data_IF_337004293461
#
_entry.id   IF_337004293461
#
_cell.length_a   1.000
_cell.length_b   1.000
_cell.length_c   1.000
_cell.angle_alpha   90.00
_cell.angle_beta   90.00
_cell.angle_gamma   90.00
#
_symmetry.space_group_name_H-M   'P 1'
#
loop_
_entity.id
_entity.type
_entity.pdbx_description
1 polymer ?
#
# COMPACT_ATOMS: atom_id res chain seq x y z
N UNK A 1 75.06 -37.34 43.63
CA UNK A 1 74.24 -36.71 44.15
C UNK A 1 73.43 -35.75 43.48
N UNK A 2 72.08 -36.14 43.62
CA UNK A 2 70.71 -35.27 43.36
C UNK A 2 70.27 -35.41 42.02
N UNK A 3 68.90 -35.83 41.83
CA UNK A 3 67.59 -35.66 40.69
C UNK A 3 67.85 -35.00 40.12
N UNK A 4 66.79 -34.70 39.51
CA UNK A 4 65.40 -34.47 38.38
C UNK A 4 65.48 -34.24 37.34
N UNK A 5 64.75 -34.01 36.25
CA UNK A 5 63.74 -34.74 35.96
C UNK A 5 63.08 -34.92 34.64
N UNK A 6 62.83 -36.37 34.31
CA UNK A 6 62.19 -36.66 32.55
C UNK A 6 60.92 -35.52 32.28
N UNK A 7 61.07 -35.30 31.02
CA UNK A 7 60.17 -35.10 30.33
C UNK A 7 60.63 -35.53 28.99
N UNK A 8 59.58 -36.59 28.23
CA UNK A 8 60.24 -37.11 26.94
C UNK A 8 58.71 -36.49 26.20
N UNK A 9 59.34 -35.45 24.58
CA UNK A 9 58.53 -35.12 23.82
C UNK A 9 58.42 -35.95 23.15
N UNK A 10 57.13 -36.64 22.45
CA UNK A 10 56.56 -37.43 21.65
C UNK A 10 55.87 -36.46 20.53
N UNK A 11 56.19 -36.29 19.22
CA UNK A 11 55.82 -35.70 18.38
C UNK A 11 54.85 -36.75 17.73
N UNK A 12 53.47 -36.42 17.66
CA UNK A 12 52.33 -37.52 17.35
C UNK A 12 51.91 -36.57 16.32
N UNK A 13 52.14 -36.63 14.99
CA UNK A 13 51.46 -36.26 13.43
C UNK A 13 49.57 -36.99 13.57
N UNK A 14 49.17 -36.00 13.94
CA UNK A 14 47.39 -36.80 13.50
C UNK A 14 47.16 -36.08 12.47
N UNK A 15 46.86 -36.63 11.26
CA UNK A 15 46.05 -35.78 10.20
C UNK A 15 44.25 -35.96 10.71
N UNK A 16 44.34 -34.15 10.54
CA UNK A 16 43.12 -34.32 10.71
C UNK A 16 42.12 -33.66 9.05
N UNK A 17 41.29 -35.39 8.74
CA UNK A 17 40.33 -34.92 7.78
C UNK A 17 39.63 -34.13 7.75
N UNK A 18 39.45 -32.73 7.37
CA UNK A 18 38.00 -31.74 7.55
C UNK A 18 37.15 -32.25 6.78
N UNK A 19 36.39 -33.29 6.83
CA UNK A 19 34.65 -33.32 5.76
C UNK A 19 34.53 -31.59 5.53
N UNK A 20 34.60 -31.43 4.33
CA UNK A 20 33.70 -30.08 3.24
C UNK A 20 32.54 -30.83 3.01
N UNK A 21 31.47 -31.39 3.79
CA UNK A 21 30.38 -31.37 3.31
C UNK A 21 30.06 -30.31 2.49
N UNK A 22 29.65 -30.51 1.92
CA UNK A 22 28.75 -29.15 0.75
C UNK A 22 27.93 -28.32 0.77
N UNK A 23 27.97 -26.87 1.15
CA UNK A 23 27.09 -25.93 1.21
C UNK A 23 26.21 -25.51 -0.04
N UNK A 24 25.94 -26.64 -0.73
CA UNK A 24 25.18 -26.90 -2.47
C UNK A 24 23.67 -26.66 -2.08
N UNK A 25 23.29 -28.01 -0.77
CA UNK A 25 21.83 -27.98 -1.20
C UNK A 25 21.32 -26.69 -0.51
N UNK A 26 21.79 -26.12 0.43
CA UNK A 26 21.29 -24.71 0.86
C UNK A 26 21.16 -23.35 -0.33
N UNK A 27 22.08 -23.19 -1.09
CA UNK A 27 22.27 -22.30 -2.27
C UNK A 27 21.12 -22.53 -3.13
N UNK A 28 20.51 -23.64 -3.56
CA UNK A 28 19.94 -24.34 -4.49
C UNK A 28 18.52 -23.92 -3.96
N UNK A 29 17.96 -23.99 -2.42
CA UNK A 29 16.93 -23.77 -1.93
C UNK A 29 16.67 -22.24 -1.67
N UNK A 30 17.78 -21.56 -1.35
CA UNK A 30 17.29 -20.29 -1.87
C UNK A 30 17.93 -19.14 -3.02
N UNK A 31 18.19 -19.69 -3.83
CA UNK A 31 17.96 -19.47 -4.85
C UNK A 31 16.51 -20.18 -5.89
N UNK A 32 16.00 -21.36 -5.67
CA UNK A 32 14.32 -21.63 -6.15
C UNK A 32 13.63 -20.60 -5.36
N UNK A 33 13.73 -20.11 -3.79
CA UNK A 33 12.75 -19.27 -2.84
C UNK A 33 13.26 -18.41 -3.45
N UNK A 34 13.96 -17.31 -3.82
CA UNK A 34 13.80 -16.02 -5.18
C UNK A 34 13.57 -15.72 -6.43
N UNK A 35 13.76 -17.07 -7.26
CA UNK A 35 13.03 -17.13 -8.26
C UNK A 35 11.97 -17.75 -8.50
N UNK A 36 11.10 -18.06 -7.68
CA UNK A 36 9.63 -18.27 -7.17
C UNK A 36 8.98 -16.82 -6.83
N UNK A 37 9.53 -16.34 -6.53
CA UNK A 37 9.35 -14.42 -5.80
C UNK A 37 9.19 -13.62 -6.90
N UNK A 38 9.73 -14.09 -8.21
CA UNK A 38 9.68 -12.90 -9.11
C UNK A 38 8.14 -12.76 -9.78
N UNK A 39 7.70 -14.40 -9.79
CA UNK A 39 6.24 -14.06 -10.80
C UNK A 39 4.84 -13.83 -10.22
N UNK A 40 4.53 -13.70 -8.87
CA UNK A 40 3.75 -13.49 -7.77
C UNK A 40 2.51 -12.60 -8.59
N UNK A 41 1.49 -13.61 -9.42
CA UNK A 41 0.32 -12.63 -10.14
C UNK A 41 -0.43 -12.18 -9.03
N UNK A 42 -0.97 -10.99 -9.43
CA UNK A 42 -2.37 -10.72 -8.38
C UNK A 42 -3.74 -10.78 -9.10
N UNK A 43 -4.55 -11.13 -7.77
CA UNK A 43 -4.24 -11.29 -6.75
C UNK A 43 -3.70 -12.41 -6.68
N UNK A 44 -3.03 -12.26 -4.85
CA UNK A 44 -2.69 -13.83 -4.12
C UNK A 44 -3.98 -14.43 -3.70
N UNK A 45 -4.14 -15.26 -3.68
CA UNK A 45 -4.78 -16.44 -2.76
C UNK A 45 -4.39 -16.62 -1.32
N UNK A 46 -4.87 -16.26 -0.30
CA UNK A 46 -4.59 -16.09 0.96
C UNK A 46 -4.82 -17.92 1.07
N UNK A 47 -3.87 -19.03 2.12
CA UNK A 47 -4.22 -20.00 2.51
C UNK A 47 -5.50 -19.98 3.52
N UNK A 48 -5.53 -18.86 4.47
CA UNK A 48 -6.52 -19.06 5.62
C UNK A 48 -6.96 -16.99 5.50
N UNK A 49 -8.26 -17.11 6.49
CA UNK A 49 -8.23 -15.45 6.65
C UNK A 49 -7.20 -14.53 6.95
N UNK A 50 -7.52 -12.93 6.03
CA UNK A 50 -5.53 -11.89 6.30
C UNK A 50 -6.11 -11.60 7.25
N UNK A 51 -4.86 -10.80 8.23
CA UNK A 51 -5.01 -10.16 9.09
C UNK A 51 -4.82 -8.59 8.48
N UNK A 52 -5.90 -7.92 9.89
CA UNK A 52 -6.23 -6.31 9.61
C UNK A 52 -5.08 -5.34 9.15
N UNK A 53 -4.78 -4.69 8.52
CA UNK A 53 -4.34 -3.90 8.41
C UNK A 53 -3.53 -2.63 10.18
N UNK A 54 -4.16 -2.61 10.94
CA UNK A 54 -3.92 -2.58 12.10
C UNK A 54 -2.64 -3.93 12.84
N UNK A 55 -3.13 -4.72 12.52
CA UNK A 55 -2.71 -6.16 13.32
C UNK A 55 -0.54 -6.25 12.35
N UNK A 56 -0.71 -5.75 11.11
CA UNK A 56 0.36 -5.53 10.59
C UNK A 56 1.49 -4.11 10.97
N UNK A 57 1.46 -3.65 11.73
CA UNK A 57 1.38 -2.75 12.44
C UNK A 57 3.12 -2.80 12.70
N UNK A 58 3.98 -2.54 12.12
CA UNK A 58 5.60 -2.82 12.12
C UNK A 58 6.42 -1.56 13.10
N UNK A 59 6.38 -1.84 14.26
CA UNK A 59 7.25 -0.81 15.08
C UNK A 59 9.03 -0.75 14.33
N UNK A 60 9.83 -1.56 14.01
CA UNK A 60 10.90 -0.65 13.16
C UNK A 60 10.75 0.05 11.94
N UNK A 61 9.66 -0.40 11.01
CA UNK A 61 9.14 0.34 10.23
C UNK A 61 8.12 1.77 10.53
N UNK A 62 7.88 1.76 11.37
CA UNK A 62 7.42 2.72 12.31
C UNK A 62 8.41 3.87 12.51
N UNK A 63 9.62 3.63 13.58
CA UNK A 63 10.15 4.00 13.95
C UNK A 63 11.60 5.00 12.69
N UNK A 64 11.26 3.71 11.80
CA UNK A 64 12.57 4.53 10.34
C UNK A 64 11.72 5.79 9.70
N UNK A 65 10.34 5.19 9.56
CA UNK A 65 9.34 6.45 8.63
C UNK A 65 9.28 7.32 9.53
N UNK A 66 8.88 7.66 10.69
CA UNK A 66 8.71 9.25 11.55
C UNK A 66 10.12 9.37 11.16
N UNK A 67 11.68 9.01 11.64
CA UNK A 67 12.74 9.21 11.56
C UNK A 67 12.95 10.44 10.21
N UNK A 68 12.73 9.60 8.94
CA UNK A 68 12.97 9.91 8.03
C UNK A 68 12.33 11.36 7.45
N UNK A 69 10.63 11.08 8.09
CA UNK A 69 10.00 11.89 7.64
C UNK A 69 10.36 13.40 8.60
N UNK A 70 10.51 13.20 9.63
CA UNK A 70 11.12 14.58 10.54
C UNK A 70 12.13 15.16 10.23
N UNK A 71 13.30 14.28 9.24
CA UNK A 71 14.38 15.12 8.94
C UNK A 71 13.88 16.30 7.82
N UNK A 72 13.28 16.33 7.52
CA UNK A 72 12.86 17.25 6.36
C UNK A 72 11.97 18.06 7.60
N UNK A 73 12.29 19.61 7.29
CA UNK A 73 11.44 20.51 8.54
C UNK A 73 10.41 20.53 8.02
N UNK A 74 9.95 20.96 6.72
CA UNK A 74 9.27 21.23 5.96
C UNK A 74 7.97 20.27 6.06
N UNK A 75 8.26 18.97 6.18
CA UNK A 75 7.22 17.60 6.47
C UNK A 75 7.40 17.05 8.14
N UNK A 76 8.05 17.90 8.30
CA UNK A 76 8.01 17.83 9.95
C UNK A 76 6.71 18.42 10.86
N UNK A 77 6.91 19.53 10.39
CA UNK A 77 5.45 21.00 10.69
C UNK A 77 4.52 20.31 10.19
N UNK A 78 4.20 19.49 8.64
CA UNK A 78 2.80 19.53 8.37
C UNK A 78 2.22 18.42 8.83
N UNK A 79 2.96 17.28 9.22
CA UNK A 79 2.70 15.85 10.22
C UNK A 79 2.36 16.64 11.67
N UNK A 80 2.99 17.66 12.03
CA UNK A 80 2.81 18.05 13.45
C UNK A 80 1.56 19.19 13.18
N UNK A 81 1.04 19.19 12.87
CA UNK A 81 -0.30 20.31 11.99
C UNK A 81 -1.36 19.54 11.73
N UNK A 82 -1.28 17.97 11.56
CA UNK A 82 -1.79 17.17 10.90
C UNK A 82 -2.11 17.46 9.37
N UNK A 83 -1.62 18.54 8.44
CA UNK A 83 -1.41 18.96 7.20
C UNK A 83 -0.81 17.52 6.36
N UNK A 84 -0.49 16.85 6.91
CA UNK A 84 0.23 15.84 5.92
C UNK A 84 -0.36 14.29 6.85
N UNK A 85 -0.38 13.18 6.25
CA UNK A 85 -0.77 11.90 6.40
C UNK A 85 0.42 10.84 5.16
N UNK A 86 0.67 10.05 6.15
CA UNK A 86 1.46 8.80 5.00
C UNK A 86 0.92 7.50 5.69
N UNK A 87 0.87 6.64 4.94
CA UNK A 87 1.00 5.20 4.80
C UNK A 87 1.65 4.01 3.94
N UNK A 88 2.43 3.43 4.60
CA UNK A 88 3.04 2.83 3.87
C UNK A 88 2.78 1.03 3.79
N UNK A 89 2.96 0.24 2.99
CA UNK A 89 3.02 -1.08 3.90
C UNK A 89 3.92 -1.68 2.27
N UNK A 90 4.71 -2.37 3.22
CA UNK A 90 5.85 -3.36 2.48
C UNK A 90 5.50 -4.88 2.49
N UNK A 91 5.19 -5.28 1.35
CA UNK A 91 4.81 -6.37 0.46
C UNK A 91 6.40 -6.91 -0.01
N UNK A 92 7.15 -6.58 0.13
CA UNK A 92 8.47 -7.38 -0.57
C UNK A 92 8.23 -8.78 -0.13
N UNK A 93 8.32 -9.48 1.03
CA UNK A 93 7.93 -10.55 1.41
C UNK A 93 6.51 -10.77 2.31
N UNK A 94 5.85 -11.52 1.24
CA UNK A 94 4.16 -11.86 1.75
C UNK A 94 3.89 -12.98 2.91
N UNK A 95 4.85 -13.59 3.62
CA UNK A 95 4.79 -14.17 4.87
C UNK A 95 4.95 -12.80 5.96
N UNK A 96 5.59 -11.99 5.39
CA UNK A 96 5.69 -10.74 6.62
C UNK A 96 5.44 -9.52 6.08
N UNK A 97 3.93 -9.04 5.76
CA UNK A 97 3.99 -8.26 5.70
C UNK A 97 3.61 -7.28 6.48
N UNK A 98 3.98 -5.75 6.22
CA UNK A 98 4.37 -4.79 7.36
C UNK A 98 3.83 -3.41 7.09
N UNK A 99 3.02 -2.64 8.09
CA UNK A 99 2.28 -1.50 8.07
C UNK A 99 3.47 -0.93 8.74
N UNK A 100 3.46 0.67 8.40
CA UNK A 100 3.73 1.94 8.59
C UNK A 100 2.75 2.93 8.66
N UNK A 101 2.59 4.15 9.73
CA UNK A 101 1.47 4.98 9.34
C UNK A 101 1.88 6.61 10.08
N UNK A 102 1.92 7.66 10.07
CA UNK A 102 1.63 8.71 10.17
C UNK A 102 0.46 9.54 9.77
N UNK A 103 -0.02 10.15 11.24
CA UNK A 103 -1.19 10.81 10.93
C UNK A 103 -2.37 9.74 10.22
N UNK A 104 -2.15 8.45 10.28
CA UNK A 104 -2.77 7.44 9.28
C UNK A 104 -4.53 7.11 9.72
N UNK A 105 -4.75 7.77 11.06
CA UNK A 105 -6.14 7.84 11.23
C UNK A 105 -6.72 8.89 11.05
N UNK A 106 -6.02 9.99 10.56
CA UNK A 106 -6.27 11.47 10.58
C UNK A 106 -7.83 11.75 9.39
N UNK A 107 -8.79 11.81 9.49
CA UNK A 107 -9.52 12.51 8.14
C UNK A 107 -9.13 13.34 7.32
N UNK A 108 -8.85 13.09 6.63
CA UNK A 108 -8.55 14.38 5.81
C UNK A 108 -9.49 14.41 4.03
N UNK A 109 -9.78 15.84 3.61
CA UNK A 109 -10.29 15.98 2.52
C UNK A 109 -9.38 15.22 1.27
N UNK A 110 -9.87 14.28 0.88
CA UNK A 110 -8.57 13.69 -0.30
C UNK A 110 -8.88 13.75 -1.43
N UNK A 111 -9.85 14.83 -2.02
CA UNK A 111 -10.03 15.15 -3.30
C UNK A 111 -10.81 14.01 -3.98
N UNK A 112 -10.31 13.70 -5.54
CA UNK A 112 -10.61 12.27 -6.35
C UNK A 112 -10.16 11.17 -6.03
N UNK A 113 -9.04 10.87 -5.15
CA UNK A 113 -8.72 9.74 -4.52
C UNK A 113 -9.74 8.85 -4.03
N UNK A 114 -10.70 9.54 -2.95
CA UNK A 114 -11.77 8.22 -2.38
C UNK A 114 -12.95 7.74 -3.88
N UNK A 115 -12.51 8.47 -5.09
CA UNK A 115 -13.14 7.34 -6.33
C UNK A 115 -12.88 5.75 -6.04
N UNK A 116 -11.59 5.41 -5.34
CA UNK A 116 -11.55 4.03 -5.39
C UNK A 116 -13.12 3.25 -4.28
N UNK A 117 -13.60 3.84 -3.36
CA UNK A 117 -14.84 3.80 -2.96
C UNK A 117 -15.99 3.62 -3.96
N UNK A 118 -16.00 4.24 -4.61
CA UNK A 118 -17.09 4.17 -5.85
C UNK A 118 -16.69 3.17 -6.85
N UNK A 119 -15.66 2.60 -6.93
CA UNK A 119 -15.05 1.45 -7.83
C UNK A 119 -15.28 0.59 -7.45
N UNK A 120 -14.89 0.26 -5.73
CA UNK A 120 -15.03 -0.90 -4.65
C UNK A 120 -16.59 -0.95 -4.97
N UNK A 121 -17.86 0.13 -4.71
CA UNK A 121 -19.13 -0.11 -4.32
C UNK A 121 -19.53 -0.50 -6.21
N UNK A 122 -19.25 -0.17 -6.82
CA UNK A 122 -19.38 -0.52 -8.27
C UNK A 122 -19.53 -2.11 -8.29
N UNK A 123 -18.19 -2.37 -8.35
CA UNK A 123 -18.00 -3.94 -8.42
C UNK A 123 -18.92 -4.94 -7.67
N UNK A 124 -18.85 -4.64 -6.25
CA UNK A 124 -19.70 -4.86 -5.08
C UNK A 124 -21.14 -5.30 -5.72
N UNK A 125 -21.91 -4.41 -6.58
CA UNK A 125 -23.15 -3.89 -7.09
C UNK A 125 -22.94 -4.99 -8.49
N UNK A 126 -22.38 -5.16 -9.31
CA UNK A 126 -22.50 -5.69 -11.02
C UNK A 126 -21.97 -7.03 -9.86
N UNK A 127 -20.99 -7.68 -8.88
CA UNK A 127 -21.26 -9.31 -8.17
C UNK A 127 -22.29 -9.72 -7.74
N UNK A 128 -23.13 -8.43 -7.18
CA UNK A 128 -24.35 -8.79 -6.73
C UNK A 128 -26.03 -9.06 -7.50
N UNK A 129 -25.49 -8.29 -8.61
CA UNK A 129 -26.29 -7.98 -9.56
C UNK A 129 -27.00 -7.13 -9.88
N UNK A 130 -27.07 -6.32 -8.77
CA UNK A 130 -27.69 -4.90 -8.62
C UNK A 130 -27.16 -3.67 -9.58
N UNK A 131 -26.29 -3.90 -10.24
CA UNK A 131 -25.44 -3.47 -11.18
C UNK A 131 -25.66 -4.10 -12.81
N UNK A 132 -25.90 -3.72 -14.24
CA UNK A 132 -25.92 -4.40 -15.10
C UNK A 132 -24.14 -4.57 -15.88
N UNK A 133 -23.75 -5.39 -16.26
CA UNK A 133 -22.01 -5.31 -16.89
C UNK A 133 -22.37 -4.68 -18.06
N UNK A 134 -22.12 -3.68 -18.12
CA UNK A 134 -22.25 -3.23 -19.63
C UNK A 134 -20.80 -2.50 -20.23
N UNK A 135 -20.61 -2.35 -21.51
CA UNK A 135 -19.50 -1.85 -21.98
C UNK A 135 -19.40 -0.13 -21.54
N UNK A 136 -20.26 0.67 -21.50
CA UNK A 136 -20.71 1.57 -20.81
C UNK A 136 -20.36 2.34 -19.21
N UNK A 137 -20.47 1.10 -18.48
CA UNK A 137 -20.50 0.72 -17.33
C UNK A 137 -18.59 0.68 -17.04
N UNK A 138 -18.30 -0.43 -17.75
CA UNK A 138 -16.54 -0.57 -17.66
C UNK A 138 -15.62 0.45 -18.52
N UNK A 139 -16.42 1.68 -19.57
CA UNK A 139 -15.76 2.32 -19.90
C UNK A 139 -15.52 3.65 -18.77
N UNK A 140 -17.34 3.72 -18.17
CA UNK A 140 -17.07 5.12 -17.16
C UNK A 140 -16.32 4.71 -15.71
N UNK A 141 -15.93 3.54 -15.52
CA UNK A 141 -14.98 3.15 -14.13
C UNK A 141 -13.67 2.79 -14.58
N UNK A 142 -13.27 3.09 -16.19
CA UNK A 142 -11.83 2.88 -16.10
C UNK A 142 -11.38 4.76 -16.48
N UNK A 143 -12.17 5.25 -16.91
CA UNK A 143 -12.19 6.73 -16.97
C UNK A 143 -12.02 8.06 -15.80
N UNK A 144 -12.47 7.22 -14.83
CA UNK A 144 -12.86 7.04 -13.58
C UNK A 144 -11.79 7.31 -12.97
N UNK A 145 -10.71 6.21 -12.52
CA UNK A 145 -9.85 5.90 -12.31
C UNK A 145 -8.43 6.09 -12.85
N UNK A 146 -8.15 5.73 -14.54
CA UNK A 146 -7.17 6.25 -15.22
C UNK A 146 -6.88 8.21 -15.52
N UNK A 147 -7.90 8.43 -15.46
CA UNK A 147 -7.89 9.55 -16.09
C UNK A 147 -8.31 10.80 -15.07
N UNK A 148 -8.85 10.00 -13.61
CA UNK A 148 -9.78 10.87 -12.74
C UNK A 148 -10.82 11.72 -13.55
N UNK A 149 -11.69 11.39 -14.05
CA UNK A 149 -12.90 12.06 -15.29
C UNK A 149 -14.13 12.26 -14.15
N UNK A 150 -14.20 13.09 -14.16
CA UNK A 150 -15.27 13.63 -12.94
C UNK A 150 -16.53 13.34 -13.37
N UNK A 151 -16.88 14.05 -14.84
CA UNK A 151 -18.53 13.35 -15.50
C UNK A 151 -18.30 11.52 -15.63
N UNK A 152 -17.59 10.61 -15.67
CA UNK A 152 -17.57 9.48 -15.56
C UNK A 152 -17.98 9.31 -14.12
N UNK A 153 -17.39 10.02 -12.86
CA UNK A 153 -17.09 9.53 -11.82
C UNK A 153 -18.67 9.61 -11.58
N UNK A 154 -19.38 10.96 -11.54
CA UNK A 154 -20.70 11.32 -11.62
C UNK A 154 -21.76 10.28 -11.73
N UNK A 155 -21.65 10.20 -12.94
CA UNK A 155 -22.31 8.97 -13.60
C UNK A 155 -22.35 7.75 -12.29
N UNK A 156 -21.33 6.92 -12.16
CA UNK A 156 -20.96 6.01 -11.86
C UNK A 156 -21.65 6.55 -10.28
N UNK A 157 -21.24 7.29 -9.60
CA UNK A 157 -22.46 7.49 -8.38
C UNK A 157 -23.46 7.51 -8.72
N UNK A 158 -24.41 8.28 -9.89
CA UNK A 158 -25.72 8.12 -10.06
C UNK A 158 -26.12 6.48 -10.19
N UNK A 159 -25.46 6.03 -10.60
CA UNK A 159 -25.61 4.34 -11.07
C UNK A 159 -25.81 3.51 -9.62
N UNK A 160 -25.08 3.62 -8.49
CA UNK A 160 -24.97 2.82 -7.28
C UNK A 160 -25.53 3.65 -6.40
N UNK A 161 -25.55 4.72 -6.23
CA UNK A 161 -25.78 5.74 -4.99
C UNK A 161 -25.19 5.57 -4.33
N UNK A 162 -24.97 7.04 -3.11
CA UNK A 162 -24.61 7.28 -1.31
C UNK A 162 -25.18 5.99 -1.00
N UNK A 163 -25.99 5.26 -0.74
CA UNK A 163 -26.52 4.36 0.21
C UNK A 163 -25.73 3.16 0.21
N UNK A 164 -25.73 3.09 -1.00
CA UNK A 164 -24.65 1.57 -1.67
C UNK A 164 -22.50 1.69 -1.26
N UNK A 165 -22.76 3.02 -1.45
CA UNK A 165 -21.10 3.32 -1.27
C UNK A 165 -20.70 3.21 0.31
N UNK A 166 -22.02 4.06 0.52
CA UNK A 166 -21.45 3.85 2.49
C UNK A 166 -21.70 2.21 2.64
N UNK A 167 -22.86 1.71 2.56
CA UNK A 167 -22.85 0.08 2.91
C UNK A 167 -21.70 -0.39 2.55
N UNK A 168 -21.04 -0.63 1.32
CA UNK A 168 -19.74 -1.14 1.07
C UNK A 168 -18.42 -0.70 1.92
N UNK A 169 -17.90 1.29 2.32
CA UNK A 169 -17.28 1.04 2.77
C UNK A 169 -17.43 0.58 4.50
N UNK A 170 -18.89 0.43 4.52
CA UNK A 170 -18.58 -0.03 6.15
C UNK A 170 -19.32 -1.27 6.22
N UNK A 171 -18.53 -1.92 5.05
CA UNK A 171 -19.02 -3.58 5.12
C UNK A 171 -18.44 -4.33 6.50
N UNK A 172 -18.66 -4.78 7.26
CA UNK A 172 -18.28 -5.74 8.72
C UNK A 172 -16.59 -6.53 8.12
N UNK A 173 -16.57 -7.37 6.96
CA UNK A 173 -15.50 -7.80 6.54
C UNK A 173 -14.65 -6.54 6.01
N UNK A 174 -14.61 -5.62 5.62
CA UNK A 174 -13.41 -4.91 4.81
C UNK A 174 -12.73 -4.15 5.69
N UNK A 175 -14.04 -3.17 6.74
CA UNK A 175 -14.00 -1.99 7.60
C UNK A 175 -13.22 -0.62 6.70
N UNK A 176 -13.98 -0.32 5.48
CA UNK A 176 -12.96 0.81 4.76
C UNK A 176 -13.07 2.36 5.23
N UNK A 177 -14.52 1.81 6.53
CA UNK A 177 -14.92 2.80 7.12
C UNK A 177 -15.38 2.96 8.26
N UNK A 178 -14.78 2.96 9.34
CA UNK A 178 -15.67 2.86 10.54
C UNK A 178 -15.01 4.21 11.85
N UNK A 179 -16.12 5.06 12.27
CA UNK A 179 -16.19 6.36 13.15
C UNK A 179 -14.85 5.61 14.56
N UNK A 180 -15.03 4.61 14.94
CA UNK A 180 -14.55 4.31 16.44
C UNK A 180 -12.77 4.15 15.84
N UNK A 181 -12.27 3.72 14.66
CA UNK A 181 -11.07 3.82 13.90
C UNK A 181 -10.43 4.99 13.31
N UNK A 182 -11.30 6.03 13.26
CA UNK A 182 -10.73 7.18 12.79
C UNK A 182 -11.42 7.69 11.57
N UNK A 183 -13.05 6.89 10.95
CA UNK A 183 -13.59 6.97 9.50
C UNK A 183 -12.41 5.93 8.42
N UNK A 184 -12.61 6.83 7.61
CA UNK A 184 -12.03 6.35 6.19
C UNK A 184 -12.18 6.61 4.93
N UNK A 185 -12.72 5.46 3.78
CA UNK A 185 -13.22 6.38 2.38
C UNK A 185 -14.49 6.74 2.26
N UNK A 186 -14.54 7.93 1.91
CA UNK A 186 -15.87 8.49 1.82
C UNK A 186 -15.76 8.86 0.60
N UNK A 187 -17.46 9.11 -0.01
CA UNK A 187 -17.50 9.74 -1.33
C UNK A 187 -19.04 10.24 -1.03
N UNK A 188 -18.84 11.87 -0.61
CA UNK A 188 -20.55 12.24 0.22
C UNK A 188 -21.15 13.39 -1.19
N UNK A 189 -20.65 13.50 -2.00
CA UNK A 189 -21.37 14.10 -3.27
C UNK A 189 -20.81 13.86 -4.73
N UNK A 190 -21.36 14.15 -5.38
CA UNK A 190 -20.91 14.38 -6.80
C UNK A 190 -19.46 15.28 -7.36
N UNK A 191 -18.84 14.53 -8.26
CA UNK A 191 -17.84 15.31 -8.82
C UNK A 191 -18.30 16.62 -9.80
N UNK A 192 -17.94 17.71 -9.50
CA UNK A 192 -18.45 18.96 -10.66
C UNK A 192 -19.47 19.51 -10.43
N UNK A 193 -20.36 19.53 -9.04
CA UNK A 193 -21.46 20.39 -8.48
C UNK A 193 -22.44 19.44 -8.28
N UNK A 194 -23.72 20.42 -7.84
CA UNK A 194 -25.14 19.69 -7.29
C UNK A 194 -25.54 18.38 -7.30
N UNK A 195 -26.65 17.98 -7.44
CA UNK A 195 -27.46 16.57 -6.65
C UNK A 195 -27.10 16.88 -5.15
N UNK A 196 -27.69 15.33 -4.73
CA UNK A 196 -27.60 15.34 -3.07
C UNK A 196 -26.40 15.01 -2.55
N UNK A 197 -25.88 15.52 -1.24
CA UNK A 197 -25.17 15.29 -0.38
C UNK A 197 -25.36 14.31 0.92
N UNK A 198 -24.47 13.26 0.66
CA UNK A 198 -23.99 12.10 2.27
C UNK A 198 -22.84 12.73 2.77
N UNK A 199 -22.45 13.79 3.34
CA UNK A 199 -21.25 14.07 3.95
C UNK A 199 -20.60 13.18 4.92
N UNK A 200 -19.36 12.74 5.38
CA UNK A 200 -18.53 11.74 6.10
C UNK A 200 -19.03 11.94 7.49
N UNK A 201 -19.65 11.40 8.54
CA UNK A 201 -19.87 11.81 9.31
C UNK A 201 -18.94 12.45 10.80
N UNK A 202 -17.79 12.08 10.36
CA UNK A 202 -16.73 12.53 11.75
C UNK A 202 -16.65 14.50 11.35
N UNK A 203 -15.99 14.38 10.18
CA UNK A 203 -15.86 16.12 10.20
C UNK A 203 -16.12 16.93 8.77
N UNK A 204 -17.72 16.00 8.41
CA UNK A 204 -18.53 16.84 7.32
C UNK A 204 -17.56 17.26 6.26
N UNK A 205 -16.46 16.65 6.15
CA UNK A 205 -15.83 16.56 4.09
C UNK A 205 -16.77 15.82 3.10
N UNK A 206 -16.60 16.26 1.76
CA UNK A 206 -17.42 16.02 1.19
C UNK A 206 -16.81 14.37 0.36
N UNK A 207 -15.23 14.47 0.15
CA UNK A 207 -14.41 13.38 -0.36
C UNK A 207 -13.16 13.38 0.54
N UNK A 208 -13.56 12.14 1.28
CA UNK A 208 -12.34 12.01 2.70
C UNK A 208 -11.90 10.66 2.79
N UNK A 209 -10.99 10.74 2.82
CA UNK A 209 -9.93 9.28 3.05
C UNK A 209 -9.00 9.53 4.58
N UNK A 210 -8.44 7.85 4.78
CA UNK A 210 -7.73 8.10 5.92
C UNK A 210 -6.27 7.27 5.58
N UNK A 211 -5.63 7.59 5.26
CA UNK A 211 -3.91 6.88 4.73
C UNK A 211 -4.21 5.48 5.05
N UNK A 212 -4.77 4.95 6.67
CA UNK A 212 -4.78 3.29 7.02
C UNK A 212 -5.88 2.94 6.06
N UNK A 213 -7.19 3.32 5.60
CA UNK A 213 -7.90 2.55 5.21
C UNK A 213 -7.44 2.47 3.88
N UNK A 214 -6.99 3.77 3.48
CA UNK A 214 -6.54 3.84 1.96
C UNK A 214 -5.26 2.05 1.87
N UNK A 215 -4.48 2.31 2.73
CA UNK A 215 -3.40 0.82 2.46
C UNK A 215 -4.29 -0.05 2.77
N UNK A 216 -5.29 -0.22 4.09
CA UNK A 216 -6.10 -1.26 3.52
C UNK A 216 -6.77 -1.80 2.43
N UNK A 217 -7.39 -0.83 1.38
CA UNK A 217 -8.62 -1.11 0.32
C UNK A 217 -6.85 -1.82 -0.57
N UNK A 218 -5.66 -1.50 -0.78
CA UNK A 218 -4.76 -1.78 -1.96
C UNK A 218 -4.28 -3.25 -1.05
N UNK A 219 -3.98 -3.22 0.28
CA UNK A 219 -3.32 -4.87 1.01
C UNK A 219 -4.56 -5.74 0.52
N UNK A 220 -5.98 -5.52 0.87
CA UNK A 220 -7.32 -6.30 0.64
C UNK A 220 -7.39 -6.73 -0.92
N UNK A 221 -7.06 -5.82 -1.60
CA UNK A 221 -7.23 -5.96 -3.12
C UNK A 221 -6.14 -7.02 -3.36
N UNK A 222 -5.09 -6.68 -3.29
CA UNK A 222 -3.63 -7.71 -3.04
C UNK A 222 -3.96 -9.19 -2.96
N UNK A 223 -4.93 -9.32 -1.91
CA UNK A 223 -5.32 -10.63 -1.34
C UNK A 223 -6.33 -11.19 -1.43
N UNK A 224 -7.00 -10.46 -2.44
CA UNK A 224 -8.35 -10.90 -3.22
C UNK A 224 -9.52 -10.83 -2.20
N UNK A 225 -9.05 -10.05 -1.18
CA UNK A 225 -10.19 -9.67 -0.15
C UNK A 225 -11.21 -9.08 0.13
N UNK A 226 -11.06 -7.95 -1.01
CA UNK A 226 -12.32 -7.06 -1.27
C UNK A 226 -13.61 -7.67 -1.58
N UNK A 227 -13.97 -8.02 -2.06
CA UNK A 227 -14.80 -9.14 -2.67
C UNK A 227 -14.51 -10.55 -3.23
N UNK A 228 -13.82 -10.87 -4.00
CA UNK A 228 -13.87 -12.02 -4.53
C UNK A 228 -12.25 -11.80 -5.30
N UNK A 229 -11.91 -12.82 -5.94
CA UNK A 229 -10.56 -12.87 -6.90
C UNK A 229 -10.53 -12.19 -7.66
N UNK A 230 -11.84 -12.52 -8.77
CA UNK A 230 -11.93 -12.15 -9.82
C UNK A 230 -12.31 -10.58 -10.30
N UNK A 231 -13.16 -9.79 -8.99
CA UNK A 231 -13.45 -8.81 -9.01
C UNK A 231 -12.27 -7.89 -8.88
N UNK A 232 -11.36 -8.82 -7.48
CA UNK A 232 -9.93 -7.96 -7.71
C UNK A 232 -9.04 -7.79 -8.60
N UNK A 233 -9.31 -8.78 -9.49
CA UNK A 233 -8.46 -8.97 -10.67
C UNK A 233 -8.75 -8.08 -11.72
N UNK A 234 -10.36 -7.44 -12.03
CA UNK A 234 -10.71 -6.50 -12.54
C UNK A 234 -10.72 -4.99 -12.22
N UNK A 235 -10.53 -4.89 -10.87
CA UNK A 235 -10.10 -3.63 -10.44
C UNK A 235 -8.49 -3.23 -10.46
N UNK A 236 -7.58 -4.74 -10.39
CA UNK A 236 -6.32 -4.12 -10.74
C UNK A 236 -6.53 -3.79 -11.61
N UNK A 237 -6.74 -4.92 -12.75
CA UNK A 237 -7.10 -4.20 -14.49
C UNK A 237 -7.20 -2.76 -14.72
N UNK A 238 -8.25 -2.27 -14.15
CA UNK A 238 -8.67 -0.83 -14.20
C UNK A 238 -8.13 -0.04 -13.69
N UNK A 239 -7.36 -0.34 -12.33
CA UNK A 239 -6.53 0.83 -11.81
C UNK A 239 -4.73 0.47 -12.43
N UNK A 240 -4.52 -0.49 -13.31
CA UNK A 240 -2.92 -0.58 -13.77
C UNK A 240 -2.37 0.81 -14.75
N UNK A 241 -1.47 1.20 -15.04
CA UNK A 241 -1.22 1.69 -16.27
C UNK A 241 -2.36 3.63 -16.17
N UNK A 242 -1.53 4.04 -15.30
CA UNK A 242 -2.40 4.94 -14.95
C UNK A 242 -1.92 6.36 -15.74
N UNK A 243 -2.87 6.71 -16.57
CA UNK A 243 -2.77 8.11 -17.55
C UNK A 243 -2.21 9.15 -16.83
N UNK A 244 -2.32 9.88 -16.01
CA UNK A 244 -1.61 10.74 -15.12
C UNK A 244 -0.34 10.27 -14.48
N UNK A 245 0.82 11.21 -15.15
CA UNK A 245 2.06 10.88 -14.62
C UNK A 245 2.59 12.08 -13.53
N UNK A 246 2.00 12.72 -12.98
CA UNK A 246 2.42 13.57 -12.11
C UNK A 246 2.49 12.86 -10.67
N UNK A 247 2.58 13.56 -9.63
CA UNK A 247 3.47 12.81 -8.12
C UNK A 247 4.09 11.63 -8.38
N UNK A 248 3.75 10.45 -7.66
CA UNK A 248 4.31 9.48 -7.13
C UNK A 248 4.72 8.70 -8.77
N UNK A 249 3.94 8.53 -9.58
CA UNK A 249 4.46 8.30 -10.62
C UNK A 249 5.34 9.01 -11.67
N UNK A 250 5.64 10.16 -11.41
CA UNK A 250 6.53 11.12 -12.21
C UNK A 250 7.90 10.49 -11.54
N UNK A 251 8.34 10.05 -10.09
CA UNK A 251 9.28 9.59 -9.95
C UNK A 251 9.39 8.04 -10.16
N UNK A 252 8.28 7.49 -9.91
CA UNK A 252 8.66 6.08 -10.37
C UNK A 252 8.65 5.39 -11.74
N UNK A 253 8.30 6.18 -12.51
CA UNK A 253 8.88 6.38 -14.11
C UNK A 253 10.54 6.24 -14.41
N UNK A 254 11.13 6.80 -13.40
CA UNK A 254 12.29 6.81 -13.43
C UNK A 254 13.32 5.94 -12.86
N UNK A 255 12.70 5.56 -11.84
CA UNK A 255 13.30 4.32 -10.65
C UNK A 255 12.50 3.04 -10.84
N UNK A 256 11.57 3.15 -11.11
CA UNK A 256 10.90 1.52 -11.25
C UNK A 256 9.81 1.11 -12.49
N UNK A 257 10.52 1.64 -14.02
CA UNK A 257 10.41 1.77 -14.97
C UNK A 257 9.62 0.22 -15.44
N UNK A 258 10.13 -0.87 -14.52
CA UNK A 258 9.63 -2.55 -14.77
C UNK A 258 8.58 -2.63 -13.71
N UNK A 259 7.96 -1.83 -13.47
CA UNK A 259 7.04 -2.26 -11.97
C UNK A 259 5.42 -1.32 -13.01
N UNK A 260 4.59 -3.00 -12.83
CA UNK A 260 3.33 -2.33 -12.49
C UNK A 260 2.74 -1.56 -11.73
N UNK A 261 2.35 -0.49 -11.76
CA UNK A 261 1.35 0.69 -11.06
C UNK A 261 0.37 1.03 -11.14
N UNK A 262 -0.75 0.32 -10.02
CA UNK A 262 -1.69 0.47 -9.61
C UNK A 262 -2.29 1.74 -8.68
N UNK A 263 -2.89 2.40 -9.43
CA UNK A 263 -3.00 3.79 -8.95
C UNK A 263 -3.78 5.02 -8.77
N UNK A 264 -4.44 5.32 -7.86
CA UNK A 264 -5.12 6.83 -7.79
C UNK A 264 -4.34 8.41 -7.09
N UNK A 265 -5.05 9.19 -7.89
CA UNK A 265 -4.49 10.46 -7.65
C UNK A 265 -5.53 11.37 -7.29
N UNK A 266 -5.43 12.28 -6.42
CA UNK A 266 -6.53 13.51 -6.14
C UNK A 266 -5.60 14.43 -6.43
N UNK A 267 -6.36 15.75 -6.45
CA UNK A 267 -6.04 17.57 -6.61
C UNK A 267 -7.01 18.17 -6.45
N UNK A 268 -6.92 19.27 -5.52
CA UNK A 268 -8.28 20.40 -5.30
C UNK A 268 -7.77 21.37 -4.54
N UNK A 269 -7.45 22.55 -5.40
CA UNK A 269 -6.76 23.76 -4.53
C UNK A 269 -5.53 23.10 -3.91
N UNK A 270 -4.97 23.54 -2.44
CA UNK A 270 -4.46 22.91 -1.61
C UNK A 270 -3.85 21.31 -1.19
N UNK A 271 -5.12 21.20 -1.13
CA UNK A 271 -5.65 19.17 -0.83
C UNK A 271 -5.24 18.51 -2.18
N UNK A 272 -4.03 17.84 -1.81
CA UNK A 272 -3.05 16.63 -3.12
C UNK A 272 -2.95 15.81 -2.23
N UNK A 273 -3.42 14.73 -2.94
CA UNK A 273 -3.50 12.79 -2.53
C UNK A 273 -2.83 11.95 -3.35
N UNK A 274 -2.62 11.01 -3.26
CA UNK A 274 -1.60 10.02 -3.94
C UNK A 274 -1.93 8.70 -3.33
N UNK A 275 -2.21 7.47 -4.35
CA UNK A 275 -2.28 6.00 -3.63
C UNK A 275 -1.91 5.34 -4.72
N UNK A 276 -0.82 4.56 -4.48
CA UNK A 276 -0.71 3.19 -5.70
C UNK A 276 0.12 1.94 -4.76
N UNK A 277 -0.39 0.95 -5.42
CA UNK A 277 0.44 -0.18 -5.23
C UNK A 277 1.38 -0.13 -6.37
N UNK A 278 2.90 -0.61 -6.12
CA UNK A 278 3.60 -0.55 -7.41
C UNK A 278 4.16 -2.23 -7.08
N UNK A 279 4.27 -2.97 -8.09
CA UNK A 279 4.10 -4.68 -8.27
C UNK A 279 5.44 -4.68 -9.34
N UNK A 280 6.83 -4.82 -8.55
CA UNK A 280 7.67 -5.03 -9.81
C UNK A 280 8.39 -6.12 -9.54
N UNK A 281 9.44 -6.70 -9.72
CA UNK A 281 10.93 -7.74 -9.53
C UNK A 281 11.39 -7.39 -8.30
N UNK A 282 11.66 -6.36 -8.04
CA UNK A 282 12.87 -5.55 -7.08
C UNK A 282 11.82 -4.86 -5.85
N UNK A 283 10.26 -4.90 -6.36
CA UNK A 283 9.90 -3.47 -5.11
C UNK A 283 8.46 -3.99 -5.59
N UNK A 284 7.71 -4.43 -4.17
CA UNK A 284 6.66 -4.81 -3.57
C UNK A 284 5.79 -4.01 -2.58
N UNK A 285 5.16 -2.85 -2.69
CA UNK A 285 5.05 -2.33 -1.76
C UNK A 285 3.70 -1.40 -2.17
N UNK A 286 2.45 -0.57 -1.01
CA UNK A 286 1.89 0.30 -1.24
C UNK A 286 2.69 1.27 -0.10
N UNK A 287 2.33 2.87 -0.87
CA UNK A 287 2.18 4.02 -0.60
C UNK A 287 1.07 5.03 -0.73
N UNK A 288 1.15 5.72 0.39
CA UNK A 288 0.02 6.62 0.57
C UNK A 288 0.12 7.87 1.10
N UNK A 289 -0.32 9.13 0.17
CA UNK A 289 0.01 10.33 0.99
C UNK A 289 -1.32 11.39 0.56
N UNK A 290 -1.66 11.93 1.94
CA UNK A 290 -2.68 13.14 1.88
C UNK A 290 -1.58 14.24 2.59
N UNK A 291 -2.22 15.55 1.73
CA UNK A 291 -1.13 16.77 1.91
C UNK A 291 -2.04 17.91 1.75
N UNK A 292 -2.65 18.30 2.76
CA UNK A 292 -3.15 19.86 2.36
C UNK A 292 -2.00 21.20 2.65
N UNK A 293 -1.51 21.24 1.46
CA UNK A 293 -0.45 22.48 1.16
C UNK A 293 -0.31 22.50 -0.62
N UNK A 294 0.01 23.79 -1.04
CA UNK A 294 -0.01 24.33 -2.21
C UNK A 294 1.38 24.25 -2.88
N UNK A 295 2.32 22.92 -2.13
CA UNK A 295 3.82 22.68 -2.74
C UNK A 295 2.74 21.23 -2.55
N UNK A 296 2.41 20.29 -2.28
CA UNK A 296 1.51 19.27 -1.94
C UNK A 296 2.22 17.95 -3.05
N UNK A 297 1.45 18.48 -4.43
CA UNK A 297 2.02 17.91 -5.47
C UNK A 297 3.66 17.31 -5.73
N UNK A 298 4.20 18.44 -5.24
CA UNK A 298 6.19 18.43 -5.32
C UNK A 298 6.41 17.57 -3.96
N UNK A 299 5.43 17.79 -2.93
CA UNK A 299 6.17 17.02 -1.68
C UNK A 299 5.61 15.87 -1.98
N UNK A 300 4.41 15.08 -2.39
CA UNK A 300 4.48 13.59 -3.12
C UNK A 300 5.59 13.15 -3.63
N UNK A 301 5.61 13.88 -4.90
CA UNK A 301 7.01 13.45 -5.74
C UNK A 301 8.09 13.11 -5.34
N UNK A 302 8.34 13.92 -3.53
CA UNK A 302 9.67 13.99 -3.55
C UNK A 302 9.62 12.41 -2.31
N UNK A 303 8.26 12.06 -2.38
CA UNK A 303 8.45 11.07 -1.17
C UNK A 303 8.72 10.12 -1.47
N UNK A 304 8.36 9.38 -2.80
CA UNK A 304 8.97 8.15 -3.42
C UNK A 304 10.31 7.62 -2.76
N UNK A 305 11.26 8.08 -2.73
CA UNK A 305 12.82 7.74 -2.71
C UNK A 305 13.20 7.64 -1.27
N UNK A 306 12.51 8.71 -0.55
CA UNK A 306 12.69 8.14 1.21
C UNK A 306 11.49 6.81 1.39
N UNK A 307 10.45 7.02 0.97
CA UNK A 307 9.56 6.20 1.60
C UNK A 307 10.14 4.33 1.09
N UNK A 308 10.84 4.22 0.10
CA UNK A 308 11.56 3.15 -0.51
C UNK A 308 12.59 2.62 0.21
N UNK A 309 13.29 3.84 0.36
CA UNK A 309 14.60 3.90 2.01
C UNK A 309 14.05 3.44 2.91
N UNK A 310 12.83 3.54 3.51
CA UNK A 310 12.52 3.57 4.88
C UNK A 310 12.44 1.94 4.90
N UNK A 311 11.52 1.36 3.73
CA UNK A 311 11.27 -0.04 3.94
C UNK A 311 12.43 -0.97 3.92
N UNK A 312 13.83 -0.24 2.76
CA UNK A 312 14.67 -0.98 2.67
C UNK A 312 15.58 -1.41 4.12
N UNK A 313 15.39 -0.05 4.33
CA UNK A 313 16.47 -0.17 5.41
C UNK A 313 15.85 -0.69 6.87
N UNK A 314 14.51 -0.77 7.30
CA UNK A 314 13.42 -1.75 8.38
C UNK A 314 13.93 -3.35 7.49
N UNK A 315 14.17 -3.63 6.70
CA UNK A 315 14.43 -5.26 6.03
C UNK A 315 15.74 -5.16 6.24
N UNK A 316 16.79 -4.39 6.40
CA UNK A 316 17.90 -4.74 6.15
C UNK A 316 18.25 -4.95 7.92
N UNK A 317 17.87 -4.11 8.75
CA UNK A 317 18.09 -3.97 10.49
C UNK A 317 17.85 -5.44 10.91
N UNK A 318 16.20 -6.03 10.75
CA UNK A 318 15.52 -7.10 10.92
C UNK A 318 16.50 -8.31 10.56
N UNK A 319 17.22 -8.19 9.24
CA UNK A 319 18.10 -9.41 9.20
C UNK A 319 19.67 -9.40 9.73
N UNK A 320 19.82 -7.94 10.47
CA UNK A 320 20.41 -8.19 11.05
C UNK A 320 20.85 -8.39 12.84
N UNK A 321 19.10 -8.26 12.75
CA UNK A 321 18.90 -8.77 14.66
C UNK A 321 18.38 -10.37 14.73
N UNK A 322 18.76 -11.20 13.57
CA UNK A 322 18.09 -12.62 12.83
C UNK A 322 19.99 -13.71 13.17
N UNK A 323 21.29 -13.17 13.03
CA UNK A 323 22.36 -13.48 12.85
C UNK A 323 22.88 -13.31 14.68
#
# INVERSE_FOLDING_TARGET
MKNIVLLLFIFLALSCESQITTDKENISDVAQTREQQDDVQLPIEPADSIAKIDELRNKPLQTILEKEINRHAVWKGLVAKKLMAVGIVDLTDLNNIKYAGINDNNMMYAASLPKIAVLLAAMDALEKGELEDSEEIQQDMKLMISRSNNRATTRMIDRVGYAKIEEVMRAPKNQLYDEETGGGLWVGKRYGGGGDTNREPLKNLSHAATTKQVCSFYYQLVMGNLINDERSEDMLEIMKDPALHHKFVNTLDKIAPKADIYRKSGSWRNYHSDSALVWGPKRRYIIVALIDNNFGEKIIRDLVVPLEKVMKKARTLEQEQKI
#
